data_IF_032895627961
#
_entry.id   IF_032895627961
#
_cell.length_a   1.000
_cell.length_b   1.000
_cell.length_c   1.000
_cell.angle_alpha   90.00
_cell.angle_beta   90.00
_cell.angle_gamma   90.00
#
_symmetry.space_group_name_H-M   'P 1'
#
loop_
_entity.id
_entity.type
_entity.pdbx_description
1 polymer ?
#
# COMPACT_ATOMS: atom_id res chain seq x y z
N UNK A 1 7.94 4.01 11.92
CA UNK A 1 7.96 4.61 10.40
C UNK A 1 6.93 4.80 9.82
N UNK A 2 6.12 4.17 9.55
CA UNK A 2 4.64 3.96 8.78
C UNK A 2 3.82 4.97 9.50
N UNK A 3 3.08 5.22 10.77
CA UNK A 3 2.80 5.80 11.74
C UNK A 3 3.91 7.50 11.95
N UNK A 4 5.08 7.44 11.79
CA UNK A 4 5.65 9.16 11.46
C UNK A 4 5.49 9.48 10.56
N UNK A 5 5.50 8.93 9.31
CA UNK A 5 5.19 9.53 7.80
C UNK A 5 4.02 10.04 7.75
N UNK A 6 2.90 9.46 8.68
CA UNK A 6 1.12 9.40 7.92
C UNK A 6 0.94 10.75 9.17
N UNK A 7 1.62 10.60 10.25
CA UNK A 7 1.98 11.60 10.87
C UNK A 7 1.68 13.20 10.31
N UNK A 8 2.81 13.50 9.84
CA UNK A 8 3.16 14.39 8.53
C UNK A 8 2.28 14.97 7.86
N UNK A 9 1.10 14.16 7.26
CA UNK A 9 0.59 13.95 5.88
C UNK A 9 -1.07 14.41 6.50
N UNK A 10 -1.23 14.64 7.32
CA UNK A 10 -2.28 14.76 8.07
C UNK A 10 -3.33 15.78 7.65
N UNK A 11 -3.14 16.81 7.18
CA UNK A 11 -3.19 17.87 6.63
C UNK A 11 -4.30 17.68 5.05
N UNK A 12 -3.59 16.07 4.46
CA UNK A 12 -4.14 15.46 3.46
C UNK A 12 -5.15 14.87 3.76
N UNK A 13 -5.36 14.55 4.92
CA UNK A 13 -6.81 14.12 5.74
C UNK A 13 -6.15 12.74 5.16
N UNK A 14 -5.36 11.99 5.34
CA UNK A 14 -4.76 10.61 5.67
C UNK A 14 -4.70 10.29 7.21
N UNK A 15 -5.13 9.33 7.62
CA UNK A 15 -5.12 8.72 9.46
C UNK A 15 -5.49 7.09 9.82
N UNK A 16 -4.45 6.56 9.84
CA UNK A 16 -4.50 5.26 10.23
C UNK A 16 -4.69 4.59 11.54
N UNK A 17 -5.57 3.75 11.31
CA UNK A 17 -5.64 2.31 13.12
C UNK A 17 -4.64 2.12 13.19
N UNK A 18 -3.61 2.41 14.67
CA UNK A 18 -2.61 1.92 15.39
C UNK A 18 -2.67 0.31 15.18
N UNK A 19 -3.85 -0.67 15.13
CA UNK A 19 -3.84 -2.18 15.48
C UNK A 19 -4.12 -2.62 14.05
N UNK A 20 -4.52 -1.72 12.96
CA UNK A 20 -4.34 -2.41 11.59
C UNK A 20 -2.62 -2.42 11.16
N UNK A 21 -2.40 -1.19 11.26
CA UNK A 21 -0.92 -0.97 11.36
C UNK A 21 0.45 -1.77 12.00
N UNK A 22 -0.26 -2.19 12.98
CA UNK A 22 0.64 -3.40 13.54
C UNK A 22 1.21 -4.71 12.42
N UNK A 23 -0.45 -4.96 11.62
CA UNK A 23 0.34 -6.07 10.79
C UNK A 23 0.87 -6.12 9.73
N UNK A 24 1.70 -6.85 9.33
CA UNK A 24 2.60 -7.06 8.36
C UNK A 24 2.51 -8.21 7.47
N UNK A 25 3.09 -7.86 6.32
CA UNK A 25 3.29 -9.17 5.27
C UNK A 25 2.17 -9.36 4.71
N UNK A 26 1.08 -8.26 4.78
CA UNK A 26 -0.56 -8.87 3.97
C UNK A 26 -0.90 -7.75 3.36
N UNK A 27 -1.78 -7.91 2.32
CA UNK A 27 -2.61 -6.28 1.63
C UNK A 27 -3.89 -6.12 2.60
N UNK A 28 -3.68 -5.19 2.98
CA UNK A 28 -5.06 -4.69 4.23
C UNK A 28 -5.17 -2.93 3.94
N UNK A 29 -5.75 -2.50 4.07
CA UNK A 29 -5.86 -0.79 4.57
C UNK A 29 -6.25 -0.98 5.64
N UNK A 30 -4.94 0.10 6.20
CA UNK A 30 -4.87 0.64 7.84
C UNK A 30 -4.99 1.48 7.91
N UNK A 31 -6.26 2.13 7.29
CA UNK A 31 -7.37 3.68 6.87
C UNK A 31 -8.50 3.85 8.45
N UNK A 32 -8.33 4.82 9.06
CA UNK A 32 -9.83 5.13 9.64
C UNK A 32 -11.42 4.55 8.68
N UNK A 33 -11.82 4.41 9.63
CA UNK A 33 -13.41 4.29 8.84
C UNK A 33 -13.53 5.51 7.79
N UNK A 34 -13.49 6.49 8.36
CA UNK A 34 -13.69 7.32 7.36
C UNK A 34 -12.55 8.71 7.32
N UNK A 35 -11.15 7.88 7.14
CA UNK A 35 -10.72 8.78 6.38
C UNK A 35 -10.66 9.50 4.86
N UNK A 36 -10.25 10.56 4.97
CA UNK A 36 -10.79 11.27 3.05
C UNK A 36 -9.90 10.45 2.51
N UNK A 37 -8.56 10.07 3.03
CA UNK A 37 -7.65 9.39 1.83
C UNK A 37 -7.24 8.33 2.28
N UNK A 38 -7.35 6.90 1.58
CA UNK A 38 -7.04 5.49 2.01
C UNK A 38 -5.34 5.02 2.29
N UNK A 39 -5.34 4.70 3.39
CA UNK A 39 -3.78 4.10 4.01
C UNK A 39 -3.97 2.39 3.08
N UNK A 40 -3.42 2.50 2.21
CA UNK A 40 -2.78 0.92 1.79
C UNK A 40 -1.78 0.15 2.16
N UNK A 41 -1.12 -0.92 2.84
CA UNK A 41 -0.53 -1.87 2.64
C UNK A 41 -0.54 -2.95 1.50
N UNK A 42 0.60 -2.75 0.57
CA UNK A 42 0.31 -4.00 -0.61
C UNK A 42 1.30 -4.49 -0.65
N UNK A 43 2.03 -5.54 -0.09
CA UNK A 43 3.24 -6.17 -0.60
C UNK A 43 3.58 -6.01 -1.88
N UNK A 44 5.02 -5.71 -2.14
CA UNK A 44 5.29 -5.79 -3.73
C UNK A 44 6.05 -7.26 -3.73
N UNK A 45 5.16 -7.65 -5.44
CA UNK A 45 5.93 -8.90 -5.94
C UNK A 45 6.99 -8.82 -7.28
N UNK A 46 7.84 -8.32 -6.56
CA UNK A 46 8.52 -7.97 -7.86
C UNK A 46 9.05 -9.20 -9.12
N UNK A 47 9.33 -9.99 -8.84
CA UNK A 47 9.29 -11.99 -9.43
C UNK A 47 7.84 -11.17 -10.76
N UNK A 48 6.76 -11.45 -10.02
CA UNK A 48 5.74 -11.21 -10.78
C UNK A 48 5.46 -10.31 -11.89
N UNK A 49 5.83 -9.05 -11.05
CA UNK A 49 6.20 -8.08 -11.77
C UNK A 49 6.83 -8.02 -13.08
N UNK A 50 8.45 -8.41 -13.03
CA UNK A 50 9.47 -8.71 -14.07
C UNK A 50 8.45 -10.05 -14.82
N UNK A 51 7.41 -10.82 -14.50
CA UNK A 51 7.41 -12.16 -15.26
C UNK A 51 6.31 -11.60 -16.43
N UNK A 52 5.61 -10.77 -15.78
CA UNK A 52 4.26 -9.93 -16.73
C UNK A 52 4.91 -9.20 -17.66
N UNK A 53 6.11 -8.51 -17.08
CA UNK A 53 6.61 -7.34 -19.03
C UNK A 53 6.97 -8.05 -19.47
N UNK A 54 7.89 -9.65 -18.80
CA UNK A 54 8.93 -9.89 -20.15
C UNK A 54 7.35 -10.85 -21.00
N UNK A 55 6.21 -11.15 -20.04
CA UNK A 55 5.63 -12.21 -21.06
C UNK A 55 4.95 -10.81 -21.84
N UNK A 56 4.71 -9.89 -21.46
CA UNK A 56 3.89 -8.56 -22.40
C UNK A 56 4.87 -8.42 -23.91
N UNK A 57 6.07 -8.40 -23.02
CA UNK A 57 7.21 -8.37 -24.62
C UNK A 57 7.40 -9.88 -25.48
N UNK A 58 7.26 -10.53 -25.24
CA UNK A 58 7.24 -11.34 -26.01
C UNK A 58 5.93 -12.02 -26.63
N UNK A 59 5.00 -11.38 -26.34
CA UNK A 59 3.59 -11.41 -27.29
C UNK A 59 3.26 -10.12 -27.62
N UNK A 60 3.73 -9.35 -28.09
CA UNK A 60 3.53 -7.72 -28.72
C UNK A 60 3.70 -8.45 -30.16
N UNK A 61 3.56 -9.22 -30.93
CA UNK A 61 3.53 -9.22 -32.35
C UNK A 61 2.00 -10.65 -32.66
#
# INVERSE_FOLDING_TARGET
>A
MRASIVNSLTYLGVEIDPEKNKIRGQEIDISVENARCRVLVIPTNEELMIAMDTYALVNQG
#
